data_IF_767073603929
#
_entry.id   IF_767073603929
#
_cell.length_a   1.000
_cell.length_b   1.000
_cell.length_c   1.000
_cell.angle_alpha   90.00
_cell.angle_beta   90.00
_cell.angle_gamma   90.00
#
_symmetry.space_group_name_H-M   'P 1'
#
loop_
_entity.id
_entity.type
_entity.pdbx_description
1 polymer ?
#
# COMPACT_ATOMS: atom_id res chain seq x y z
N UNK A 1 -7.32 -1.69 -38.36
CA UNK A 1 -6.42 -2.41 -39.57
C UNK A 1 -5.24 -1.28 -40.11
N UNK A 2 -3.96 -1.96 -39.37
CA UNK A 2 -2.77 -1.21 -39.99
C UNK A 2 -1.93 -1.52 -39.25
N UNK A 3 -0.75 -2.42 -39.23
CA UNK A 3 -0.03 -2.62 -38.32
C UNK A 3 1.03 -1.87 -38.82
N UNK A 4 2.31 -1.42 -37.41
CA UNK A 4 3.25 -1.31 -38.26
C UNK A 4 4.48 -2.16 -37.83
N UNK A 5 5.12 -2.78 -38.66
CA UNK A 5 6.36 -3.40 -38.57
C UNK A 5 7.40 -3.35 -38.34
N UNK A 6 8.14 -4.45 -37.82
CA UNK A 6 9.59 -4.04 -37.82
C UNK A 6 10.71 -3.62 -38.87
N UNK A 7 11.81 -2.68 -39.06
CA UNK A 7 12.96 -2.80 -39.19
C UNK A 7 13.05 -1.52 -39.85
N UNK A 8 14.44 -1.08 -38.99
CA UNK A 8 15.58 -0.27 -39.64
C UNK A 8 16.12 0.49 -38.94
N UNK A 9 17.33 -0.26 -38.55
CA UNK A 9 18.85 -0.01 -37.27
C UNK A 9 19.53 -0.54 -37.84
N UNK A 10 20.54 0.53 -39.05
CA UNK A 10 21.89 -0.39 -39.26
C UNK A 10 22.81 0.31 -38.44
N UNK A 11 23.39 -0.66 -37.72
CA UNK A 11 25.02 -0.40 -37.63
C UNK A 11 25.54 0.94 -37.70
N UNK A 12 26.45 1.88 -36.77
CA UNK A 12 27.45 2.41 -36.60
C UNK A 12 28.30 2.12 -35.86
N UNK A 13 29.39 2.44 -35.93
CA UNK A 13 30.67 1.66 -35.11
C UNK A 13 31.09 1.67 -34.09
N UNK A 14 31.98 1.21 -33.28
CA UNK A 14 32.41 1.83 -31.96
C UNK A 14 33.03 3.17 -31.61
N UNK A 15 33.67 3.28 -30.60
CA UNK A 15 34.50 3.89 -30.44
C UNK A 15 34.90 3.44 -28.74
N UNK A 16 35.91 2.61 -27.93
CA UNK A 16 36.52 2.24 -26.95
C UNK A 16 36.70 3.20 -26.29
N UNK A 17 36.16 3.72 -25.27
CA UNK A 17 36.62 4.95 -24.26
C UNK A 17 37.22 4.00 -22.87
N UNK A 18 38.61 3.99 -22.86
CA UNK A 18 39.32 3.25 -21.61
C UNK A 18 39.30 4.25 -20.72
N UNK A 19 38.15 4.12 -19.83
CA UNK A 19 38.54 5.15 -18.37
C UNK A 19 39.12 4.61 -17.04
N UNK A 20 40.44 5.18 -17.03
CA UNK A 20 40.90 4.72 -15.58
C UNK A 20 40.50 4.64 -14.53
N UNK A 21 40.56 3.43 -13.73
CA UNK A 21 40.55 3.33 -12.06
C UNK A 21 41.42 4.09 -11.74
N UNK A 22 40.41 5.48 -11.13
CA UNK A 22 40.76 6.02 -10.00
C UNK A 22 40.13 5.60 -8.20
N UNK A 23 41.08 5.71 -7.79
CA UNK A 23 41.07 5.00 -6.52
C UNK A 23 40.22 5.64 -5.36
N UNK A 24 39.16 4.92 -5.14
CA UNK A 24 38.43 5.11 -3.87
C UNK A 24 39.31 5.48 -2.96
N UNK A 25 39.85 7.01 -2.18
CA UNK A 25 39.51 7.62 -0.94
C UNK A 25 38.70 8.01 0.05
N UNK A 26 38.19 7.16 0.75
CA UNK A 26 37.37 7.58 2.07
C UNK A 26 36.93 8.90 2.60
N UNK A 27 36.06 9.20 2.52
CA UNK A 27 36.33 10.22 3.00
C UNK A 27 35.20 10.20 4.20
N UNK A 28 36.20 10.91 5.90
CA UNK A 28 35.62 10.35 6.71
C UNK A 28 34.27 10.70 6.88
N UNK A 29 33.07 9.94 7.07
CA UNK A 29 31.74 10.45 7.71
C UNK A 29 31.43 11.31 8.96
N UNK A 30 31.58 12.61 8.75
CA UNK A 30 31.62 13.23 10.10
C UNK A 30 29.61 13.26 10.17
N UNK A 31 29.60 12.40 11.49
CA UNK A 31 28.66 11.92 11.99
C UNK A 31 27.88 13.27 12.22
N UNK A 32 27.49 14.11 11.70
CA UNK A 32 26.34 14.97 11.72
C UNK A 32 24.46 14.04 11.86
N UNK A 33 24.23 13.87 13.01
CA UNK A 33 23.20 13.27 13.57
C UNK A 33 21.96 13.75 12.63
N UNK A 34 21.34 12.88 11.60
CA UNK A 34 20.03 13.02 10.89
C UNK A 34 19.05 13.78 11.79
N UNK A 35 18.51 14.49 11.48
CA UNK A 35 17.01 15.00 12.26
C UNK A 35 16.19 14.10 12.01
N UNK A 36 15.36 14.20 14.00
CA UNK A 36 14.64 13.17 14.00
C UNK A 36 13.50 13.36 12.80
N UNK A 37 12.76 12.46 12.42
CA UNK A 37 11.68 12.61 11.34
C UNK A 37 10.43 13.03 12.42
N UNK A 38 10.14 14.39 11.45
CA UNK A 38 8.56 14.31 11.92
C UNK A 38 7.65 14.22 11.20
N UNK A 39 6.55 14.33 11.16
CA UNK A 39 5.39 14.72 10.32
C UNK A 39 5.51 15.56 9.22
N UNK A 40 5.44 15.39 7.92
CA UNK A 40 5.62 16.12 6.51
C UNK A 40 4.01 16.91 6.55
N UNK A 41 2.80 16.26 7.39
CA UNK A 41 1.51 17.27 7.69
C UNK A 41 0.85 17.21 9.25
N UNK A 42 -0.15 17.70 9.51
CA UNK A 42 -1.00 17.28 10.54
C UNK A 42 -1.19 15.82 10.15
N UNK A 43 -1.50 15.56 11.22
CA UNK A 43 -1.55 13.45 11.76
C UNK A 43 -2.74 13.03 10.20
N UNK A 44 -2.37 12.14 9.82
CA UNK A 44 -3.26 11.82 8.75
C UNK A 44 -4.52 10.62 9.08
N UNK A 45 -5.71 10.85 9.18
CA UNK A 45 -6.58 10.05 8.99
C UNK A 45 -7.19 9.56 7.75
N UNK A 46 -6.57 8.65 7.20
CA UNK A 46 -6.88 8.01 5.96
C UNK A 46 -7.69 7.03 5.97
N UNK A 47 -8.14 6.58 4.62
CA UNK A 47 -8.95 5.71 3.75
C UNK A 47 -8.33 5.31 2.64
N UNK A 48 -8.44 3.87 2.65
CA UNK A 48 -8.02 3.69 0.99
C UNK A 48 -9.94 3.22 0.55
N UNK A 49 -10.07 3.52 -0.45
CA UNK A 49 -11.22 3.84 -1.21
C UNK A 49 -10.97 2.99 -2.39
N UNK A 50 -10.51 2.55 -2.88
CA UNK A 50 -9.98 1.73 -4.38
C UNK A 50 -11.46 1.46 -4.76
N UNK A 51 -12.32 0.86 -4.42
CA UNK A 51 -13.42 0.01 -4.85
C UNK A 51 -14.77 0.96 -4.91
N UNK A 52 -14.43 2.14 -4.37
CA UNK A 52 -15.90 3.38 -5.18
C UNK A 52 -15.83 3.50 -6.61
N UNK A 53 -15.09 3.61 -7.57
CA UNK A 53 -15.84 3.80 -8.71
C UNK A 53 -15.85 2.69 -9.46
N UNK A 54 -15.61 1.09 -9.09
CA UNK A 54 -16.08 0.32 -9.07
C UNK A 54 -17.67 -0.45 -8.73
N UNK A 55 -17.75 0.57 -7.53
CA UNK A 55 -19.30 0.25 -6.71
C UNK A 55 -20.55 1.41 -7.24
N UNK A 56 -19.78 2.52 -7.42
CA UNK A 56 -20.46 3.73 -8.10
C UNK A 56 -20.99 3.03 -9.58
N UNK A 57 -19.62 2.31 -10.22
CA UNK A 57 -20.54 2.13 -11.88
C UNK A 57 -21.34 0.96 -11.70
N UNK A 58 -21.34 0.03 -10.70
CA UNK A 58 -22.19 -1.33 -10.31
C UNK A 58 -23.78 -0.01 -9.43
N UNK A 59 -23.89 1.05 -9.62
CA UNK A 59 -24.82 1.37 -8.64
C UNK A 59 -25.23 1.36 -7.16
N UNK A 60 -24.17 1.63 -6.63
CA UNK A 60 -23.84 2.26 -5.02
C UNK A 60 -23.97 3.43 -4.89
N UNK A 61 -24.65 3.88 -4.32
CA UNK A 61 -25.16 5.30 -3.35
C UNK A 61 -24.88 5.55 -1.95
N UNK A 62 -24.32 6.69 -1.53
CA UNK A 62 -24.02 6.43 -0.49
C UNK A 62 -24.80 7.78 0.67
N UNK A 63 -25.32 7.65 1.46
CA UNK A 63 -25.95 8.06 2.71
C UNK A 63 -25.71 8.71 4.14
N UNK A 64 -25.73 9.79 4.61
CA UNK A 64 -25.75 10.36 5.74
C UNK A 64 -26.92 10.59 6.57
N UNK A 65 -27.64 9.78 7.90
CA UNK A 65 -29.13 9.95 8.10
C UNK A 65 -29.98 10.35 7.36
N UNK A 66 -30.35 9.79 6.35
CA UNK A 66 -30.86 9.47 5.48
C UNK A 66 -30.85 10.03 3.85
N UNK A 67 -29.70 11.29 4.08
CA UNK A 67 -29.33 12.05 2.68
C UNK A 67 -28.21 11.60 2.03
N UNK A 68 -28.67 11.76 0.82
CA UNK A 68 -27.62 11.06 -0.32
C UNK A 68 -26.54 12.27 -0.15
N UNK A 69 -25.27 11.60 -0.53
CA UNK A 69 -24.44 12.52 -0.35
C UNK A 69 -23.48 12.06 -0.86
N UNK A 70 -22.13 12.25 -1.57
CA UNK A 70 -20.82 12.08 -1.80
C UNK A 70 -19.59 10.89 -1.17
N UNK A 71 -19.29 10.06 -1.04
CA UNK A 71 -18.74 9.35 0.05
C UNK A 71 -17.72 10.48 0.53
N UNK A 72 -16.73 10.77 -0.33
CA UNK A 72 -15.69 11.54 -0.11
C UNK A 72 -16.12 13.14 0.93
N UNK A 73 -17.15 13.20 0.72
CA UNK A 73 -17.92 14.36 1.51
C UNK A 73 -18.41 13.76 2.76
N UNK A 74 -18.45 12.48 2.49
CA UNK A 74 -19.25 12.09 4.58
C UNK A 74 -17.85 11.74 4.97
N UNK A 75 -16.69 11.08 4.05
CA UNK A 75 -15.43 11.17 4.95
C UNK A 75 -14.26 12.32 5.57
N UNK A 76 -14.80 13.44 4.77
CA UNK A 76 -14.21 14.18 5.32
C UNK A 76 -14.94 15.11 6.49
N UNK A 77 -16.20 15.17 6.91
CA UNK A 77 -16.83 16.02 7.35
C UNK A 77 -16.83 14.61 8.83
N UNK A 78 -16.56 13.43 8.79
CA UNK A 78 -16.25 12.51 9.56
C UNK A 78 -14.33 13.11 10.48
N UNK A 79 -14.16 13.73 9.53
CA UNK A 79 -12.34 14.03 10.13
C UNK A 79 -11.21 13.55 8.85
N UNK A 80 -11.86 12.80 8.28
CA UNK A 80 -10.45 11.99 7.11
C UNK A 80 -10.26 13.43 6.51
N UNK A 81 -8.75 13.11 6.13
CA UNK A 81 -8.12 14.16 5.57
C UNK A 81 -6.91 13.57 4.64
N UNK A 82 -6.60 12.42 4.27
CA UNK A 82 -5.97 11.46 3.76
C UNK A 82 -6.71 10.57 2.94
N UNK A 83 -6.18 10.26 2.02
CA UNK A 83 -7.18 8.80 0.88
C UNK A 83 -5.79 7.92 0.00
N UNK A 84 -5.87 7.31 0.26
CA UNK A 84 -5.29 5.91 -0.32
C UNK A 84 -6.03 5.32 -1.57
N UNK A 85 -5.31 5.40 -2.99
CA UNK A 85 -6.30 4.36 -4.24
C UNK A 85 -4.26 3.64 -4.39
N UNK A 86 -5.10 2.43 -5.15
CA UNK A 86 -4.43 0.91 -6.04
C UNK A 86 -4.30 1.32 -6.98
N UNK A 87 -2.90 1.47 -8.06
CA UNK A 87 -2.46 1.01 -8.97
C UNK A 87 -2.28 -0.60 -9.61
N UNK A 88 -2.69 -0.82 -10.60
CA UNK A 88 -2.42 -2.41 -11.09
C UNK A 88 -1.76 -1.97 -12.52
N UNK A 89 -0.73 -3.36 -12.49
CA UNK A 89 0.17 -2.89 -14.25
C UNK A 89 -0.70 -2.70 -15.44
N UNK A 90 -1.42 -4.30 -15.55
CA UNK A 90 -2.61 -4.69 -16.61
C UNK A 90 -3.69 -5.51 -15.84
N UNK A 91 -4.74 -4.95 -15.21
CA UNK A 91 -6.05 -5.30 -14.04
C UNK A 91 -6.82 -5.99 -15.55
N UNK A 92 -6.85 -5.83 -16.36
CA UNK A 92 -7.63 -6.47 -17.24
C UNK A 92 -7.09 -7.96 -17.43
N UNK A 93 -5.90 -8.23 -17.16
CA UNK A 93 -5.17 -9.33 -17.10
C UNK A 93 -5.53 -10.30 -15.47
N UNK A 94 -5.40 -9.45 -14.37
CA UNK A 94 -5.65 -9.96 -13.44
C UNK A 94 -7.19 -9.72 -12.85
N UNK A 95 -7.62 -8.50 -12.02
CA UNK A 95 -7.89 -7.93 -10.78
C UNK A 95 -9.68 -7.82 -11.43
N UNK A 96 -9.00 -6.86 -12.66
CA UNK A 96 -10.39 -6.44 -13.31
C UNK A 96 -11.08 -7.19 -14.37
N UNK A 97 -10.67 -8.85 -14.54
CA UNK A 97 -10.30 -9.44 -15.74
C UNK A 97 -11.84 -9.64 -16.34
N UNK A 98 -12.66 -10.13 -14.99
CA UNK A 98 -14.18 -10.51 -15.06
C UNK A 98 -15.43 -8.99 -14.40
N UNK A 99 -14.29 -8.30 -14.14
CA UNK A 99 -15.54 -7.05 -13.64
C UNK A 99 -15.81 -6.22 -14.23
N UNK A 100 -17.59 -6.38 -15.29
CA UNK A 100 -17.98 -4.82 -15.94
C UNK A 100 -17.17 -3.41 -15.45
N UNK A 101 -17.27 -2.49 -16.71
CA UNK A 101 -17.13 -1.54 -16.70
C UNK A 101 -15.83 -1.09 -16.29
N UNK A 102 -14.75 -1.89 -16.17
CA UNK A 102 -13.57 -1.61 -15.81
C UNK A 102 -12.45 -1.82 -17.61
N UNK A 103 -11.59 -1.74 -17.15
CA UNK A 103 -10.36 -2.05 -15.85
C UNK A 103 -10.37 -1.12 -15.44
N UNK A 104 -10.49 -1.68 -13.74
CA UNK A 104 -10.45 -1.19 -12.41
C UNK A 104 -9.25 -0.80 -12.24
N UNK A 105 -9.21 -0.07 -11.25
CA UNK A 105 -7.45 0.53 -10.72
C UNK A 105 -6.36 0.23 -11.71
N UNK A 106 -6.70 0.74 -13.06
CA UNK A 106 -5.86 0.99 -14.38
C UNK A 106 -5.22 2.12 -14.32
N UNK A 107 -4.49 2.55 -15.33
CA UNK A 107 -3.38 4.15 -15.25
C UNK A 107 -4.47 5.05 -15.30
N UNK A 108 -5.69 4.46 -16.95
CA UNK A 108 -6.21 5.68 -16.99
C UNK A 108 -7.44 6.12 -16.14
N UNK A 109 -8.43 5.54 -15.14
CA UNK A 109 -9.13 5.32 -13.85
C UNK A 109 -8.17 6.22 -12.69
N UNK A 110 -7.17 5.38 -12.58
CA UNK A 110 -6.36 5.83 -11.50
C UNK A 110 -6.41 7.69 -11.60
N UNK A 111 -5.75 8.03 -12.70
CA UNK A 111 -5.37 9.52 -12.95
C UNK A 111 -7.34 10.17 -12.94
N UNK A 112 -8.05 9.68 -13.01
CA UNK A 112 -9.68 10.63 -12.74
C UNK A 112 -9.80 10.63 -11.59
N UNK A 113 -9.06 9.36 -10.48
CA UNK A 113 -10.00 9.13 -9.30
C UNK A 113 -9.29 9.60 -8.21
N UNK A 114 -7.86 10.25 -8.50
CA UNK A 114 -6.59 10.76 -7.77
C UNK A 114 -6.95 11.89 -8.17
N UNK A 115 -7.70 12.84 -9.14
CA UNK A 115 -7.94 13.97 -9.31
C UNK A 115 -9.30 14.51 -8.75
N UNK A 116 -10.39 13.24 -8.58
CA UNK A 116 -11.98 13.56 -8.19
C UNK A 116 -10.97 13.82 -6.28
N UNK A 117 -9.96 12.85 -5.53
CA UNK A 117 -9.23 12.90 -4.48
C UNK A 117 -8.78 14.34 -3.67
N UNK A 118 -8.43 14.60 -5.05
CA UNK A 118 -7.33 16.23 -4.79
C UNK A 118 -8.54 17.00 -4.75
N UNK A 119 -9.72 17.34 -5.66
CA UNK A 119 -10.30 18.07 -5.74
C UNK A 119 -11.46 18.00 -4.42
N UNK A 120 -11.67 17.08 -3.81
CA UNK A 120 -12.10 16.95 -2.26
C UNK A 120 -10.87 17.37 -1.57
N UNK A 121 -9.95 18.33 -1.84
CA UNK A 121 -9.10 18.72 -0.84
C UNK A 121 -8.74 17.48 0.46
N UNK A 122 -8.20 16.39 -0.25
CA UNK A 122 -7.55 15.30 0.72
C UNK A 122 -5.86 15.31 0.40
N UNK A 123 -5.30 15.07 1.34
CA UNK A 123 -3.73 14.17 0.77
C UNK A 123 -4.08 13.02 -0.11
N UNK A 124 -3.07 12.56 -1.36
CA UNK A 124 -3.35 12.22 -1.72
C UNK A 124 -2.27 10.91 -2.00
N UNK A 125 -2.47 9.42 -1.84
CA UNK A 125 -1.66 8.15 -1.40
C UNK A 125 -2.09 7.15 -2.81
N UNK A 126 -1.00 6.64 -3.57
CA UNK A 126 -0.82 5.84 -4.36
C UNK A 126 -0.29 4.93 -3.88
N UNK A 127 -0.89 3.42 -4.13
CA UNK A 127 0.00 2.38 -4.22
C UNK A 127 -0.02 1.83 -5.29
N UNK A 128 1.44 1.18 -5.77
CA UNK A 128 1.74 0.43 -7.25
C UNK A 128 2.08 -0.92 -6.63
N UNK A 129 0.78 -1.79 -6.62
CA UNK A 129 1.18 -3.36 -6.60
C UNK A 129 2.10 -4.09 -7.45
N UNK A 130 2.64 -3.53 -8.37
CA UNK A 130 3.37 -4.10 -9.27
C UNK A 130 3.16 -5.84 -9.95
N UNK A 131 1.88 -5.80 -9.81
CA UNK A 131 1.42 -6.49 -10.24
C UNK A 131 0.09 -6.80 -11.10
N UNK A 132 -0.87 -7.43 -12.12
CA UNK A 132 -1.97 -7.28 -12.45
C UNK A 132 -2.86 -7.76 -11.77
N UNK A 133 -2.79 -7.90 -10.51
CA UNK A 133 -4.12 -8.26 -9.40
C UNK A 133 -3.42 -7.85 -7.63
N UNK A 134 -3.75 -8.25 -6.81
CA UNK A 134 -3.71 -8.27 -5.46
C UNK A 134 -2.48 -8.92 -4.92
N UNK A 135 -1.36 -8.33 -4.46
CA UNK A 135 -0.05 -8.95 -3.97
C UNK A 135 -0.41 -8.30 -2.39
N UNK A 136 -0.15 -9.70 -1.72
CA UNK A 136 -0.02 -9.87 -0.59
C UNK A 136 0.98 -10.60 -0.20
N UNK A 137 1.52 -11.06 1.59
CA UNK A 137 2.41 -12.26 1.90
C UNK A 137 2.86 -13.23 0.93
N UNK A 138 1.54 -13.66 0.87
CA UNK A 138 1.02 -14.86 0.12
C UNK A 138 1.56 -14.86 -1.44
N UNK A 139 1.69 -13.47 -2.10
CA UNK A 139 1.44 -13.64 -3.54
C UNK A 139 1.98 -12.46 -3.65
N UNK A 140 3.06 -12.32 -4.45
CA UNK A 140 3.39 -11.38 -5.84
C UNK A 140 3.74 -11.49 -6.88
N UNK A 141 2.71 -11.86 -7.30
CA UNK A 141 3.17 -12.40 -8.86
C UNK A 141 3.52 -11.20 -9.90
N UNK A 142 4.53 -11.66 -10.91
CA UNK A 142 4.56 -10.44 -11.73
C UNK A 142 3.38 -10.30 -12.58
N UNK A 143 3.55 -9.22 -13.32
CA UNK A 143 2.82 -9.02 -14.41
C UNK A 143 3.03 -9.76 -15.60
N UNK A 144 2.06 -10.20 -16.13
CA UNK A 144 1.89 -11.05 -17.39
C UNK A 144 2.85 -10.67 -18.88
N UNK A 145 2.54 -9.49 -18.75
CA UNK A 145 3.89 -8.99 -19.34
C UNK A 145 5.41 -8.93 -19.17
N UNK A 146 5.16 -9.05 -17.93
CA UNK A 146 6.61 -9.01 -16.92
C UNK A 146 7.38 -10.60 -17.32
N UNK A 147 6.21 -11.55 -17.18
CA UNK A 147 6.69 -12.95 -16.63
C UNK A 147 7.71 -13.59 -17.00
N UNK A 148 8.10 -13.23 -18.46
CA UNK A 148 9.60 -13.87 -18.94
C UNK A 148 10.98 -12.87 -19.03
N UNK A 149 10.67 -11.47 -18.45
CA UNK A 149 11.98 -10.82 -18.79
C UNK A 149 12.95 -11.01 -17.75
N UNK A 150 14.42 -11.11 -18.28
CA UNK A 150 15.51 -11.28 -17.65
C UNK A 150 15.51 -10.16 -16.70
N UNK A 151 16.04 -10.67 -15.49
CA UNK A 151 16.20 -9.58 -14.29
C UNK A 151 16.41 -8.17 -14.50
N UNK A 152 17.85 -7.87 -15.81
CA UNK A 152 17.63 -6.39 -15.69
C UNK A 152 16.54 -5.55 -16.57
N UNK A 153 15.58 -6.55 -17.51
CA UNK A 153 14.53 -5.89 -18.41
C UNK A 153 13.89 -5.77 -17.27
N UNK A 154 13.49 -6.29 -16.32
CA UNK A 154 12.65 -6.61 -15.53
C UNK A 154 12.85 -5.52 -13.94
N UNK A 155 13.94 -5.03 -13.81
CA UNK A 155 14.31 -3.33 -12.88
C UNK A 155 13.70 -2.73 -14.12
N UNK A 156 13.87 -2.23 -15.41
CA UNK A 156 13.74 -1.50 -16.44
C UNK A 156 12.26 -1.19 -16.28
N UNK A 157 11.50 -2.13 -16.57
CA UNK A 157 10.25 -2.41 -16.48
C UNK A 157 9.34 -1.68 -15.21
N UNK A 158 9.82 -1.84 -13.73
CA UNK A 158 9.95 -1.14 -12.56
C UNK A 158 9.94 0.12 -12.60
N UNK A 159 11.11 0.65 -12.93
CA UNK A 159 11.31 1.63 -13.46
C UNK A 159 10.43 2.76 -14.21
N UNK A 160 10.13 1.97 -15.56
CA UNK A 160 9.47 2.81 -16.12
C UNK A 160 7.99 2.79 -15.94
N UNK A 161 7.50 1.84 -15.45
CA UNK A 161 6.41 1.60 -14.98
C UNK A 161 5.55 2.79 -13.48
N UNK A 162 6.98 3.12 -12.70
CA UNK A 162 6.94 4.39 -11.73
C UNK A 162 6.78 5.26 -12.70
N UNK A 163 7.39 5.72 -13.29
CA UNK A 163 7.67 6.97 -14.30
C UNK A 163 6.73 7.38 -14.64
N UNK A 164 6.07 5.75 -15.56
CA UNK A 164 4.87 6.65 -16.52
C UNK A 164 3.47 6.70 -15.74
N UNK A 165 3.23 5.85 -14.44
CA UNK A 165 2.44 6.59 -13.53
C UNK A 165 2.32 7.98 -12.65
N UNK A 166 3.55 8.34 -12.50
CA UNK A 166 3.83 9.51 -11.48
C UNK A 166 3.77 11.00 -12.94
N UNK A 167 4.10 10.44 -14.47
CA UNK A 167 3.87 11.42 -15.59
C UNK A 167 2.64 10.92 -15.74
N UNK A 168 1.74 10.43 -15.85
CA UNK A 168 0.41 10.14 -16.47
C UNK A 168 -0.72 11.41 -14.87
N UNK A 169 -0.55 10.53 -13.80
CA UNK A 169 -1.02 11.49 -12.83
C UNK A 169 -0.67 13.33 -12.52
N UNK A 170 0.29 13.48 -12.56
CA UNK A 170 1.08 14.99 -12.89
C UNK A 170 0.17 15.52 -14.33
N UNK A 171 0.57 14.94 -15.33
CA UNK A 171 0.05 15.30 -16.58
C UNK A 171 -1.67 15.86 -16.28
N UNK A 172 -2.17 15.16 -15.61
CA UNK A 172 -3.83 14.93 -15.39
C UNK A 172 -3.92 16.17 -13.81
N UNK A 173 -3.52 16.54 -13.32
CA UNK A 173 -3.56 17.45 -12.31
C UNK A 173 -3.83 16.69 -10.95
N UNK A 174 -2.71 15.79 -10.89
CA UNK A 174 -3.36 14.42 -10.18
C UNK A 174 -2.04 13.99 -9.09
N UNK A 175 -1.11 14.66 -9.44
CA UNK A 175 0.45 14.61 -8.58
C UNK A 175 -0.12 14.13 -7.19
N UNK A 176 0.40 12.62 -6.76
CA UNK A 176 0.09 12.13 -5.34
C UNK A 176 0.81 13.33 -4.12
N UNK A 177 0.37 13.16 -2.53
CA UNK A 177 1.14 13.58 -1.97
C UNK A 177 2.79 12.09 -1.72
N UNK A 178 1.87 11.16 -1.62
CA UNK A 178 2.29 9.89 -1.23
C UNK A 178 2.25 8.86 -2.58
N UNK A 179 3.68 8.06 -2.30
CA UNK A 179 3.57 6.93 -3.22
C UNK A 179 4.35 5.68 -2.46
N UNK A 180 3.30 4.65 -2.40
CA UNK A 180 3.75 3.54 -2.05
C UNK A 180 4.12 2.66 -2.96
N UNK A 181 5.34 1.91 -2.89
CA UNK A 181 6.20 1.41 -3.64
C UNK A 181 5.72 -0.13 -3.66
N UNK A 182 5.10 -0.97 -4.02
CA UNK A 182 4.49 -2.24 -3.82
C UNK A 182 3.87 -2.37 -2.69
N UNK A 183 3.01 -3.24 -2.72
CA UNK A 183 1.78 -3.48 -1.18
C UNK A 183 2.25 -5.10 -0.75
N UNK A 184 2.48 -4.31 0.58
CA UNK A 184 2.96 -5.58 1.78
C UNK A 184 4.18 -6.50 0.99
N UNK A 185 5.39 -6.24 0.87
CA UNK A 185 6.15 -6.69 0.18
C UNK A 185 7.30 -6.69 1.20
N UNK A 186 7.01 -7.59 2.36
CA UNK A 186 7.42 -8.07 3.55
C UNK A 186 8.35 -9.46 3.30
N UNK A 187 8.02 -10.15 2.03
CA UNK A 187 8.69 -11.14 1.23
C UNK A 187 9.35 -10.67 0.10
N UNK A 188 9.54 -9.73 0.03
CA UNK A 188 10.27 -8.72 -1.52
C UNK A 188 8.81 -8.76 -2.30
N UNK A 189 8.76 -8.68 -3.80
CA UNK A 189 8.28 -8.19 -4.55
C UNK A 189 8.45 -8.85 -6.04
N UNK A 190 7.47 -9.36 -6.89
CA UNK A 190 7.77 -9.95 -8.36
C UNK A 190 8.46 -10.62 -8.41
N UNK A 191 8.18 -12.01 -7.73
CA UNK A 191 8.64 -13.46 -7.40
C UNK A 191 8.99 -14.10 -8.99
N UNK A 192 9.95 -15.02 -8.97
CA UNK A 192 10.85 -15.37 -7.68
C UNK A 192 12.09 -14.33 -7.79
N UNK A 193 12.35 -13.41 -8.80
CA UNK A 193 13.39 -12.43 -8.41
C UNK A 193 13.54 -11.88 -7.59
N UNK A 194 12.71 -11.05 -7.07
CA UNK A 194 12.61 -10.39 -6.31
C UNK A 194 11.83 -10.86 -4.84
N UNK A 195 11.73 -11.83 -4.91
CA UNK A 195 11.58 -12.90 -3.42
C UNK A 195 12.26 -13.17 -2.45
N UNK A 196 12.54 -12.69 -1.26
CA UNK A 196 13.47 -12.87 0.47
C UNK A 196 13.38 -14.44 0.60
N UNK A 197 14.33 -14.43 1.74
CA UNK A 197 14.08 -15.57 2.55
C UNK A 197 13.41 -15.09 3.70
N UNK A 198 12.53 -16.20 3.71
CA UNK A 198 11.74 -15.94 5.39
C UNK A 198 12.83 -16.79 6.18
N UNK A 199 13.50 -15.86 7.10
CA UNK A 199 14.22 -16.46 8.29
C UNK A 199 13.52 -16.55 9.38
N UNK A 200 12.38 -15.69 9.74
CA UNK A 200 12.00 -15.61 10.98
C UNK A 200 10.11 -16.04 10.76
N UNK A 201 9.51 -17.16 11.16
CA UNK A 201 8.61 -16.74 11.48
C UNK A 201 7.22 -15.54 11.99
N UNK A 202 6.26 -15.69 11.16
CA UNK A 202 5.45 -14.94 11.17
C UNK A 202 4.74 -14.59 12.52
N UNK A 203 4.40 -16.25 12.99
CA UNK A 203 3.36 -16.73 13.76
C UNK A 203 2.16 -17.07 13.33
N UNK A 204 1.53 -16.69 11.74
CA UNK A 204 0.77 -17.16 11.14
C UNK A 204 0.88 -18.65 10.47
N UNK A 205 0.49 -19.59 10.71
CA UNK A 205 0.78 -20.99 10.23
C UNK A 205 0.39 -20.94 8.73
N UNK A 206 -0.53 -20.16 7.98
CA UNK A 206 -0.89 -19.97 6.95
C UNK A 206 0.16 -19.37 6.05
N UNK A 207 0.23 -18.42 6.12
CA UNK A 207 1.57 -17.21 5.68
C UNK A 207 2.53 -18.30 5.58
N UNK A 208 3.41 -18.53 6.97
CA UNK A 208 4.25 -19.85 7.20
C UNK A 208 4.74 -20.38 6.32
N UNK A 209 3.33 -21.45 6.59
CA UNK A 209 3.92 -22.67 5.33
C UNK A 209 3.86 -22.04 3.82
N UNK A 210 2.70 -20.63 3.45
CA UNK A 210 3.39 -20.55 1.95
C UNK A 210 4.95 -19.79 1.52
N UNK A 211 5.71 -19.34 2.90
CA UNK A 211 6.80 -19.41 2.75
C UNK A 211 7.60 -20.18 2.75
N UNK A 212 7.31 -21.63 2.64
CA UNK A 212 8.44 -22.43 3.00
C UNK A 212 8.18 -23.51 1.34
N UNK A 213 8.92 -22.85 0.83
CA UNK A 213 8.94 -23.39 -0.77
C UNK A 213 10.38 -23.76 -1.44
N UNK A 214 10.47 -24.72 -2.42
CA UNK A 214 11.55 -25.21 -3.26
C UNK A 214 12.04 -24.00 -4.23
N UNK A 215 11.01 -23.39 -4.02
CA UNK A 215 12.20 -21.89 -5.05
C UNK A 215 12.66 -21.50 -4.51
N UNK A 216 14.27 -21.15 -5.03
CA UNK A 216 15.32 -20.29 -4.32
C UNK A 216 14.93 -18.63 -4.24
N UNK A 217 15.34 -18.22 -3.41
CA UNK A 217 14.78 -17.05 -3.53
C UNK A 217 15.58 -15.63 -4.40
N UNK A 218 14.94 -15.11 -4.46
CA UNK A 218 16.36 -13.83 -5.39
C UNK A 218 16.98 -13.01 -4.70
N UNK A 219 16.53 -12.64 -3.44
CA UNK A 219 17.64 -12.50 -2.33
C UNK A 219 17.62 -10.84 -1.95
N UNK A 220 17.89 -10.36 -1.01
CA UNK A 220 18.11 -8.97 -1.08
C UNK A 220 18.69 -8.09 -1.73
N UNK A 221 19.91 -8.25 -2.08
CA UNK A 221 20.43 -7.48 -3.53
C UNK A 221 19.60 -6.98 -4.84
N UNK A 222 18.82 -8.70 -4.91
CA UNK A 222 17.81 -8.45 -6.59
C UNK A 222 16.77 -7.64 -6.12
N UNK A 223 16.03 -7.58 -4.36
CA UNK A 223 14.95 -7.10 -4.12
C UNK A 223 15.62 -5.73 -3.88
N UNK A 224 16.46 -5.10 -3.51
CA UNK A 224 17.28 -3.49 -3.46
C UNK A 224 17.38 -2.86 -4.93
N UNK A 225 17.78 -3.94 -5.97
CA UNK A 225 17.43 -3.23 -7.17
C UNK A 225 16.36 -3.08 -8.07
N UNK A 226 15.27 -3.64 -7.63
CA UNK A 226 14.10 -3.70 -7.91
C UNK A 226 13.36 -2.29 -6.90
N UNK A 227 13.40 -2.32 -5.77
CA UNK A 227 13.03 -0.99 -5.10
C UNK A 227 13.60 0.37 -5.44
N UNK A 228 14.90 0.45 -5.75
CA UNK A 228 15.93 1.55 -6.35
C UNK A 228 15.12 1.94 -7.87
N UNK A 229 15.01 0.72 -8.14
CA UNK A 229 14.60 1.45 -9.71
C UNK A 229 12.99 1.90 -9.10
N UNK A 230 12.27 1.45 -9.05
CA UNK A 230 10.80 1.81 -8.40
C UNK A 230 11.08 3.54 -7.99
N UNK A 231 11.67 3.56 -6.98
CA UNK A 231 11.52 4.70 -5.98
C UNK A 231 12.15 5.66 -6.99
N UNK A 232 13.46 5.21 -8.00
CA UNK A 232 14.06 6.22 -8.80
C UNK A 232 12.89 6.48 -10.11
N UNK A 233 12.11 5.67 -10.44
CA UNK A 233 11.04 5.74 -11.58
C UNK A 233 9.95 7.14 -11.06
N UNK A 234 9.66 6.85 -9.64
CA UNK A 234 8.20 7.44 -9.33
C UNK A 234 9.44 9.22 -9.24
N UNK A 235 10.35 8.97 -9.13
CA UNK A 235 11.44 10.68 -8.18
C UNK A 235 11.40 11.23 -9.61
N UNK A 236 11.27 10.74 -10.75
CA UNK A 236 11.32 11.16 -11.85
C UNK A 236 9.92 12.33 -12.67
N UNK A 237 9.03 11.74 -12.37
CA UNK A 237 7.91 13.21 -12.06
C UNK A 237 6.85 13.09 -11.30
N UNK A 238 7.40 13.01 -9.80
CA UNK A 238 6.73 13.10 -8.50
C UNK A 238 7.63 13.01 -7.65
N UNK A 239 8.77 14.83 -7.54
CA UNK A 239 10.53 14.60 -6.88
C UNK A 239 10.12 14.74 -5.48
N UNK A 240 8.41 15.43 -4.96
CA UNK A 240 8.27 16.38 -4.18
C UNK A 240 7.53 14.72 -3.20
N UNK A 241 6.44 13.83 -3.57
CA UNK A 241 5.98 12.72 -3.12
C UNK A 241 7.07 11.78 -2.11
N UNK A 242 6.45 11.68 -0.94
CA UNK A 242 7.09 11.10 0.43
C UNK A 242 6.66 9.21 -0.50
N UNK A 243 8.32 9.00 -0.21
CA UNK A 243 7.92 7.70 -0.78
C UNK A 243 7.78 6.45 0.48
N UNK A 244 6.65 5.32 0.00
CA UNK A 244 6.50 4.66 1.25
C UNK A 244 7.10 3.24 0.78
N UNK A 245 7.43 2.42 1.58
CA UNK A 245 7.96 0.95 1.77
C UNK A 245 6.89 0.53 2.75
N UNK A 246 6.30 -0.90 1.99
CA UNK A 246 5.20 -1.36 2.71
C UNK A 246 5.30 -2.49 3.36
N UNK A 247 5.10 -2.80 4.61
CA UNK A 247 5.54 -4.11 5.49
C UNK A 247 3.99 -4.67 6.29
N UNK A 248 3.67 -5.95 5.80
CA UNK A 248 2.40 -6.40 6.09
C UNK A 248 2.38 -6.77 7.81
N UNK A 249 3.22 -6.53 8.59
CA UNK A 249 3.34 -7.07 9.68
C UNK A 249 4.01 -6.05 10.86
N UNK A 250 2.96 -5.28 10.84
CA UNK A 250 3.12 -3.81 12.15
C UNK A 250 3.22 -4.65 13.75
N UNK A 251 2.71 -5.69 13.62
CA UNK A 251 2.41 -6.67 14.90
C UNK A 251 4.53 -6.84 15.49
N UNK A 252 4.96 -7.20 14.62
CA UNK A 252 6.51 -8.16 14.68
C UNK A 252 7.12 -7.38 14.49
N UNK A 253 7.84 -7.09 15.59
CA UNK A 253 9.11 -6.03 15.60
C UNK A 253 10.43 -6.94 14.50
N UNK A 254 10.53 -8.18 14.88
CA UNK A 254 12.05 -8.81 14.80
C UNK A 254 12.00 -8.49 12.92
N UNK A 255 10.57 -8.81 12.31
CA UNK A 255 10.26 -8.98 11.00
C UNK A 255 10.87 -7.28 10.34
N UNK A 256 9.97 -6.36 10.99
CA UNK A 256 10.31 -4.87 10.59
C UNK A 256 11.56 -4.70 10.94
N UNK A 257 12.47 -5.22 11.89
CA UNK A 257 13.82 -4.51 11.95
C UNK A 257 14.60 -5.28 10.79
N UNK A 258 14.43 -6.55 10.86
CA UNK A 258 15.73 -6.97 10.08
C UNK A 258 15.19 -6.90 8.44
N UNK A 259 13.57 -6.84 8.05
CA UNK A 259 13.49 -5.87 6.31
C UNK A 259 13.72 -4.69 6.54
N UNK A 260 13.91 -3.70 7.33
CA UNK A 260 14.57 -2.11 7.03
C UNK A 260 16.00 -2.14 7.73
N UNK A 261 16.44 -3.01 8.31
CA UNK A 261 18.02 -3.32 8.01
C UNK A 261 19.07 -3.69 7.05
N UNK A 262 18.01 -4.52 6.16
CA UNK A 262 18.78 -5.09 4.63
C UNK A 262 18.18 -4.16 4.02
N UNK A 263 17.33 -3.57 3.72
CA UNK A 263 17.02 -2.40 2.73
C UNK A 263 17.86 -0.98 2.89
N UNK A 264 18.04 -0.84 4.08
CA UNK A 264 19.16 0.61 4.64
C UNK A 264 20.46 0.16 4.38
N UNK A 265 21.15 -1.40 4.80
CA UNK A 265 22.26 -1.35 4.65
C UNK A 265 22.33 -1.52 2.79
N UNK A 266 22.02 -1.43 2.21
CA UNK A 266 21.98 -1.73 0.51
C UNK A 266 21.05 -0.51 0.24
N UNK A 267 21.87 0.74 0.77
CA UNK A 267 21.27 2.00 0.18
C UNK A 267 19.93 2.31 -0.31
N UNK A 268 19.09 1.62 0.05
CA UNK A 268 17.57 1.66 -0.58
C UNK A 268 16.76 3.28 0.71
N UNK A 269 16.64 3.96 0.09
CA UNK A 269 16.10 5.33 0.41
C UNK A 269 15.13 5.72 0.38
N UNK A 270 14.03 5.65 1.27
CA UNK A 270 12.70 6.44 1.67
C UNK A 270 12.31 6.99 2.53
N UNK A 271 11.50 7.94 2.29
CA UNK A 271 11.01 8.26 3.60
C UNK A 271 10.17 8.08 4.72
N UNK A 272 9.28 6.92 4.65
CA UNK A 272 8.18 6.04 5.45
C UNK A 272 8.25 4.69 5.18
N UNK A 273 7.82 3.92 6.42
CA UNK A 273 7.76 2.79 6.41
C UNK A 273 6.42 2.47 6.88
N UNK A 274 5.10 2.12 5.85
CA UNK A 274 3.52 1.45 6.07
C UNK A 274 3.77 0.61 6.27
N UNK A 275 3.10 -0.05 7.66
CA UNK A 275 2.46 -1.22 8.65
C UNK A 275 1.19 -1.48 8.04
N UNK A 276 0.56 -2.76 7.90
CA UNK A 276 -0.58 -3.56 7.94
C UNK A 276 -0.92 -3.85 9.39
N UNK A 277 -2.07 -3.53 9.83
CA UNK A 277 -2.30 -3.59 11.06
C UNK A 277 -3.89 -4.33 11.46
N UNK A 278 -4.25 -5.72 11.21
CA UNK A 278 -5.24 -6.32 10.89
C UNK A 278 -5.41 -7.08 12.34
N UNK A 279 -4.49 -8.04 12.78
CA UNK A 279 -4.18 -8.77 13.80
C UNK A 279 -3.07 -8.52 14.55
N UNK A 280 -3.25 -9.34 16.25
CA UNK A 280 -1.86 -8.91 16.98
C UNK A 280 -1.74 -10.81 16.96
N UNK A 281 -0.53 -10.91 17.42
CA UNK A 281 -0.24 -12.44 18.00
C UNK A 281 -0.79 -12.17 19.79
N UNK A 282 0.01 -11.15 20.11
CA UNK A 282 -0.38 -10.58 21.74
C UNK A 282 -0.51 -9.21 21.46
N UNK A 283 -1.56 -8.84 22.84
CA UNK A 283 -1.82 -7.74 23.02
C UNK A 283 -0.69 -6.77 23.32
N UNK A 284 -0.47 -5.61 22.88
CA UNK A 284 0.39 -4.13 22.96
C UNK A 284 1.44 -5.10 21.44
N UNK A 285 1.32 -5.90 20.48
CA UNK A 285 2.31 -5.66 19.81
C UNK A 285 2.64 -4.53 18.27
N UNK A 286 1.98 -4.35 18.35
CA UNK A 286 1.52 -2.86 17.46
C UNK A 286 2.52 -1.76 18.46
N UNK A 287 2.12 -1.66 19.86
CA UNK A 287 3.08 -0.81 21.01
C UNK A 287 4.27 -1.11 20.66
N UNK A 288 4.44 -2.16 20.94
CA UNK A 288 6.30 -2.63 21.10
C UNK A 288 6.53 -1.72 19.68
N UNK A 289 5.92 -2.52 18.79
CA UNK A 289 6.56 -1.97 17.58
C UNK A 289 6.91 -0.56 16.85
N UNK A 290 5.72 0.05 17.26
CA UNK A 290 5.46 1.76 17.21
C UNK A 290 6.29 2.32 17.95
N UNK A 291 6.76 1.74 19.46
CA UNK A 291 7.55 3.12 20.37
C UNK A 291 9.33 2.24 19.79
N UNK A 292 9.91 0.97 19.15
CA UNK A 292 10.66 0.65 18.61
C UNK A 292 11.31 1.47 17.94
N UNK A 293 10.18 1.49 16.61
CA UNK A 293 10.40 2.14 15.23
C UNK A 293 11.56 3.63 15.76
N UNK A 294 10.58 4.33 15.95
CA UNK A 294 11.42 5.53 15.97
C UNK A 294 12.86 6.20 17.19
N UNK A 295 12.92 4.64 18.00
CA UNK A 295 14.34 4.83 18.22
C UNK A 295 15.52 4.40 17.77
N UNK A 296 15.12 3.23 16.82
CA UNK A 296 16.36 2.71 16.08
C UNK A 296 16.29 3.16 14.57
N UNK A 297 15.00 3.73 13.77
CA UNK A 297 14.99 4.43 12.88
C UNK A 297 14.40 5.51 12.74
N UNK A 298 14.95 7.03 13.42
CA UNK A 298 15.10 8.10 13.75
C UNK A 298 15.09 9.11 12.92
N UNK A 299 15.47 8.85 11.55
CA UNK A 299 15.04 9.80 10.63
C UNK A 299 13.75 9.03 9.34
N UNK A 300 13.08 8.38 9.71
CA UNK A 300 12.16 7.69 9.07
C UNK A 300 10.88 7.77 9.27
N UNK A 301 9.77 8.15 9.06
CA UNK A 301 8.62 8.56 9.18
C UNK A 301 7.58 6.38 9.49
N UNK A 302 6.72 6.68 10.04
CA UNK A 302 6.01 5.57 9.79
C UNK A 302 4.13 5.50 9.79
N UNK A 303 3.83 4.62 8.99
CA UNK A 303 1.98 4.28 8.88
C UNK A 303 1.58 3.63 9.12
N UNK A 304 0.47 3.23 10.03
CA UNK A 304 -0.65 1.80 9.80
C UNK A 304 -1.09 2.09 8.65
N UNK A 305 -0.62 1.71 7.78
CA UNK A 305 -0.82 1.68 6.18
C UNK A 305 -2.17 0.83 5.76
N UNK A 306 -2.52 0.23 6.30
CA UNK A 306 -3.92 -0.59 6.76
C UNK A 306 -4.52 -1.23 7.75
N UNK A 307 -5.44 -0.98 8.09
CA UNK A 307 -6.31 -2.04 9.31
C UNK A 307 -7.69 -1.75 8.93
N UNK A 308 -8.47 -2.54 10.10
CA UNK A 308 -9.63 -2.21 9.44
C UNK A 308 -10.27 -2.00 11.24
N UNK A 309 -9.96 -2.79 11.94
CA UNK A 309 -10.58 -2.77 13.61
C UNK A 309 -9.94 -1.57 14.02
N UNK A 310 -10.29 -1.80 15.55
CA UNK A 310 -9.85 -0.98 16.62
C UNK A 310 -9.22 0.33 16.58
N UNK A 311 -9.88 0.96 15.59
CA UNK A 311 -9.98 2.29 14.94
C UNK A 311 -9.12 3.36 15.98
N UNK A 312 -9.51 3.39 17.04
CA UNK A 312 -9.51 4.32 17.84
C UNK A 312 -7.82 4.13 18.69
N UNK A 313 -7.58 2.88 19.21
CA UNK A 313 -6.63 2.05 20.08
C UNK A 313 -5.21 2.44 18.73
N UNK A 314 -5.67 1.73 17.69
CA UNK A 314 -4.14 2.01 16.87
C UNK A 314 -3.95 3.68 16.21
N UNK A 315 -5.12 4.41 15.96
CA UNK A 315 -4.54 5.55 15.67
C UNK A 315 -4.20 6.38 16.53
N UNK A 316 -4.49 5.75 18.15
CA UNK A 316 -3.79 7.10 19.26
C UNK A 316 -1.93 6.45 19.31
N UNK A 317 -1.95 5.03 19.67
CA UNK A 317 -0.17 4.70 19.38
C UNK A 317 0.26 4.97 18.46
N UNK A 318 0.12 5.66 16.98
CA UNK A 318 0.43 5.78 15.74
C UNK A 318 0.43 7.33 15.71
N UNK A 319 -0.23 8.01 16.28
CA UNK A 319 -0.72 9.71 16.79
C UNK A 319 0.51 9.85 18.24
N UNK A 320 0.75 8.99 18.89
CA UNK A 320 1.38 9.15 20.22
C UNK A 320 2.80 9.91 19.43
N UNK A 321 3.91 9.10 18.48
CA UNK A 321 4.78 9.14 18.36
C UNK A 321 4.93 10.43 17.27
N UNK A 322 6.23 10.98 17.18
CA UNK A 322 6.17 11.74 16.11
C UNK A 322 6.36 11.99 15.18
N UNK A 323 6.91 10.46 14.32
CA UNK A 323 7.64 9.91 13.31
C UNK A 323 6.20 9.12 13.06
N UNK A 324 4.95 8.89 13.44
CA UNK A 324 3.97 8.03 13.23
C UNK A 324 3.27 9.06 12.70
N UNK A 325 3.45 8.81 10.98
CA UNK A 325 2.57 10.29 10.24
C UNK A 325 0.97 9.97 10.17
N UNK A 326 0.72 8.90 10.47
CA UNK A 326 -1.38 8.81 9.83
C UNK A 326 -1.23 7.15 10.29
N UNK A 327 -2.62 7.12 9.97
CA UNK A 327 -3.15 5.90 9.70
C UNK A 327 -4.46 5.74 8.45
N UNK A 328 -4.29 4.70 7.70
CA UNK A 328 -5.12 4.72 6.82
C UNK A 328 -6.59 2.99 6.78
N UNK A 329 -7.70 3.21 7.02
CA UNK A 329 -8.47 2.13 7.29
C UNK A 329 -8.62 1.92 5.89
N UNK A 330 -8.74 0.35 5.50
CA UNK A 330 -8.60 -0.09 4.37
C UNK A 330 -9.89 -0.42 3.93
N UNK A 331 -10.86 -0.08 2.74
CA UNK A 331 -11.71 -0.03 2.22
C UNK A 331 -13.60 -0.13 3.43
N UNK A 332 -13.20 0.95 3.81
CA UNK A 332 -14.01 0.70 5.40
C UNK A 332 -15.49 1.70 4.78
N UNK A 333 -15.68 1.28 3.23
CA UNK A 333 -17.20 1.29 2.92
C UNK A 333 -17.57 -0.17 3.08
N UNK A 334 -17.27 -1.35 3.14
CA UNK A 334 -17.70 -2.35 2.76
C UNK A 334 -16.60 -3.47 3.04
N UNK A 335 -15.40 -3.19 4.20
CA UNK A 335 -15.11 -4.46 4.36
C UNK A 335 -14.72 -4.47 5.93
N UNK A 336 -14.40 -5.82 6.11
CA UNK A 336 -14.43 -6.18 7.74
C UNK A 336 -15.18 -5.29 8.32
N UNK A 337 -15.06 -4.36 9.96
CA UNK A 337 -15.54 -3.60 10.19
C UNK A 337 -15.72 -1.98 9.43
N UNK A 338 -16.90 -2.17 8.39
CA UNK A 338 -16.92 -0.95 7.66
C UNK A 338 -17.36 -0.42 8.75
N UNK A 339 -17.67 1.31 8.32
CA UNK A 339 -18.17 2.68 8.87
C UNK A 339 -19.40 2.53 8.23
N UNK A 340 -20.18 1.70 6.98
CA UNK A 340 -21.42 1.88 6.24
C UNK A 340 -22.30 0.36 6.36
N UNK A 341 -23.57 0.39 6.46
CA UNK A 341 -24.07 -0.69 6.10
C UNK A 341 -24.78 -0.57 4.72
N UNK A 342 -25.05 -2.02 4.72
CA UNK A 342 -25.47 -1.92 3.00
C UNK A 342 -27.07 -2.78 2.88
N UNK A 343 -27.74 -2.23 2.96
CA UNK A 343 -29.10 -2.48 3.11
C UNK A 343 -29.44 -2.95 4.50
N UNK A 344 -29.52 -2.09 5.65
CA UNK A 344 -29.20 -2.26 6.66
C UNK A 344 -28.34 -2.75 7.34
N UNK A 345 -27.26 -3.78 6.91
CA UNK A 345 -26.50 -4.86 7.50
C UNK A 345 -25.21 -4.31 7.29
N UNK A 346 -23.95 -4.53 8.27
CA UNK A 346 -22.95 -4.14 8.10
C UNK A 346 -22.24 -4.55 6.63
N UNK A 347 -21.88 -3.12 5.64
CA UNK A 347 -20.87 -3.46 4.76
C UNK A 347 -20.03 -4.60 4.37
N UNK A 348 -18.79 -4.96 5.06
CA UNK A 348 -17.91 -5.42 5.33
C UNK A 348 -17.96 -6.65 6.54
N UNK A 349 -18.83 -7.26 6.56
CA UNK A 349 -19.16 -8.29 7.30
C UNK A 349 -18.66 -8.14 8.94
N UNK A 350 -18.56 -6.99 9.30
CA UNK A 350 -18.49 -6.95 10.88
C UNK A 350 -16.91 -7.22 11.31
N UNK A 351 -16.40 -6.92 12.40
CA UNK A 351 -15.57 -6.86 13.03
C UNK A 351 -14.52 -7.89 13.18
N UNK A 352 -13.39 -8.40 12.77
CA UNK A 352 -12.97 -9.90 12.42
C UNK A 352 -12.27 -9.24 14.56
N UNK A 353 -11.94 -11.07 14.32
CA UNK A 353 -10.86 -11.18 15.62
C UNK A 353 -9.43 -10.49 15.63
N UNK A 354 -9.24 -9.84 16.61
CA UNK A 354 -7.95 -8.96 16.64
C UNK A 354 -6.77 -9.95 16.87
N UNK A 355 -6.78 -10.90 18.21
CA UNK A 355 -5.65 -12.22 18.03
C UNK A 355 -6.41 -13.50 17.15
N UNK A 356 -4.75 -13.58 16.97
CA UNK A 356 -4.75 -14.80 16.26
C UNK A 356 -4.79 -16.30 16.68
N UNK A 357 -4.61 -16.44 17.75
CA UNK A 357 -5.20 -17.30 19.31
C UNK A 357 -6.66 -17.22 18.99
N UNK A 358 -7.44 -16.39 18.38
CA UNK A 358 -9.34 -16.78 18.75
C UNK A 358 -9.57 -17.30 17.35
N UNK A 359 -8.86 -17.67 16.67
CA UNK A 359 -9.04 -18.67 15.60
C UNK A 359 -9.28 -18.17 14.05
N UNK A 360 -8.83 -16.64 13.45
CA UNK A 360 -8.96 -16.79 12.04
C UNK A 360 -7.61 -15.95 11.84
N UNK A 361 -6.69 -17.17 10.95
CA UNK A 361 -5.72 -16.86 10.71
C UNK A 361 -5.50 -17.36 8.82
N UNK A 362 -5.95 -15.81 7.98
CA UNK A 362 -5.49 -15.75 6.59
C UNK A 362 -4.75 -14.43 6.92
N UNK A 363 -3.73 -14.12 6.21
CA UNK A 363 -3.46 -12.56 5.58
C UNK A 363 -4.39 -11.54 5.43
N UNK A 364 -4.77 -10.91 6.33
CA UNK A 364 -6.55 -10.46 5.92
C UNK A 364 -6.32 -10.03 4.82
N UNK A 365 -5.26 -9.52 3.90
CA UNK A 365 -5.06 -8.98 2.84
C UNK A 365 -5.98 -9.57 1.61
N UNK A 366 -6.28 -8.93 0.88
CA UNK A 366 -7.35 -9.00 -0.20
C UNK A 366 -6.40 -9.93 -0.62
N UNK A 367 -7.32 -11.37 -1.42
CA UNK A 367 -6.34 -12.42 -2.54
C UNK A 367 -5.28 -13.36 -1.07
N UNK A 368 -5.88 -13.35 0.17
CA UNK A 368 -4.92 -14.52 0.77
C UNK A 368 -6.15 -15.97 0.35
N UNK A 369 -5.68 -16.83 1.26
CA UNK A 369 -6.58 -17.95 0.99
C UNK A 369 -6.69 -18.19 2.77
N UNK A 370 -8.73 -18.24 2.70
CA UNK A 370 -9.28 -17.70 4.09
C UNK A 370 -8.80 -19.42 4.71
N UNK A 371 -8.70 -19.06 5.58
CA UNK A 371 -8.21 -20.64 6.84
C UNK A 371 -9.53 -21.10 7.05
N UNK A 372 -9.66 -22.19 7.30
CA UNK A 372 -11.02 -23.26 7.21
C UNK A 372 -11.21 -23.23 8.71
N UNK A 373 -12.02 -21.56 9.21
CA UNK A 373 -12.99 -22.06 10.34
C UNK A 373 -14.17 -21.34 10.00
N UNK A 374 -15.49 -21.88 10.76
CA UNK A 374 -16.79 -21.10 10.77
C UNK A 374 -16.96 -20.10 10.87
N UNK A 375 -16.46 -19.09 9.96
CA UNK A 375 -16.76 -17.54 9.74
C UNK A 375 -18.47 -17.68 9.71
N UNK A 376 -19.26 -16.69 10.47
CA UNK A 376 -20.23 -16.39 10.23
C UNK A 376 -20.61 -15.66 9.02
N UNK A 377 -21.45 -16.42 7.85
CA UNK A 377 -21.40 -16.18 6.59
C UNK A 377 -22.12 -14.72 6.25
N UNK A 378 -20.79 -13.89 5.84
CA UNK A 378 -21.69 -12.70 5.59
C UNK A 378 -22.41 -12.64 4.67
N UNK A 379 -23.27 -11.63 4.89
CA UNK A 379 -24.58 -11.33 3.96
C UNK A 379 -23.63 -11.27 2.13
N UNK A 380 -24.34 -12.42 1.70
CA UNK A 380 -23.85 -12.51 0.37
C UNK A 380 -24.43 -11.80 -0.84
N UNK A 381 -23.93 -10.62 -0.94
CA UNK A 381 -24.72 -9.34 -2.00
C UNK A 381 -24.16 -10.14 -3.49
N UNK A 382 -24.83 -9.97 -4.72
CA UNK A 382 -24.73 -10.17 -5.69
C UNK A 382 -23.47 -9.92 -6.34
N UNK A 383 -23.65 -8.13 -5.90
CA UNK A 383 -22.99 -6.97 -6.69
C UNK A 383 -22.24 -6.30 -5.41
N UNK A 384 -21.49 -5.46 -5.47
CA UNK A 384 -21.28 -4.40 -5.10
C UNK A 384 -22.25 -2.88 -5.00
N UNK A 385 -23.07 -2.97 -5.95
CA UNK A 385 -23.83 -1.66 -5.87
C UNK A 385 -25.17 -1.89 -4.85
N UNK A 386 -26.33 -0.80 -4.59
CA UNK A 386 -26.95 -0.54 -3.65
C UNK A 386 -26.91 0.54 -2.78
N UNK A 387 -27.90 0.26 -1.46
CA UNK A 387 -27.64 1.81 -0.56
C UNK A 387 -26.81 1.75 0.24
N UNK A 388 -26.27 2.25 0.38
CA UNK A 388 -24.92 2.23 1.60
C UNK A 388 -25.33 3.55 2.65
N UNK A 389 -25.32 3.37 3.66
CA UNK A 389 -25.85 3.87 4.89
C UNK A 389 -24.62 4.45 5.71
N UNK A 390 -24.04 5.53 6.53
CA UNK A 390 -23.26 5.64 7.10
C UNK A 390 -23.85 5.31 8.26
N UNK A 391 -22.59 4.61 9.22
CA UNK A 391 -22.96 4.48 10.77
C UNK A 391 -22.74 5.49 11.40
N UNK A 392 -23.63 5.77 12.03
CA UNK A 392 -23.11 7.36 13.27
C UNK A 392 -22.15 7.05 14.14
N UNK A 393 -22.23 6.37 14.68
CA UNK A 393 -21.17 5.90 15.74
C UNK A 393 -20.06 5.67 15.40
N UNK A 394 -19.08 5.31 14.00
CA UNK A 394 -18.46 5.14 13.63
C UNK A 394 -17.98 6.77 13.19
N UNK A 395 -18.55 7.30 12.81
CA UNK A 395 -18.30 8.88 11.96
C UNK A 395 -17.85 9.63 13.37
N UNK A 396 -19.04 9.69 14.57
CA UNK A 396 -18.80 10.51 15.57
C UNK A 396 -17.56 9.98 16.08
N UNK A 397 -16.92 8.88 16.11
CA UNK A 397 -15.51 8.32 16.47
C UNK A 397 -14.68 8.63 15.78
N UNK A 398 -14.44 9.09 14.65
CA UNK A 398 -13.64 9.72 13.84
C UNK A 398 -13.47 11.07 13.57
N UNK A 399 -14.68 12.15 13.77
CA UNK A 399 -14.83 12.96 14.32
C UNK A 399 -14.39 13.47 15.69
N UNK A 400 -14.67 12.79 16.45
CA UNK A 400 -13.76 12.89 18.14
C UNK A 400 -12.46 12.49 17.93
N UNK A 401 -11.56 11.43 17.24
CA UNK A 401 -10.13 11.46 16.85
C UNK A 401 -9.58 12.65 15.90
N UNK A 402 -10.19 13.49 15.28
CA UNK A 402 -9.90 14.32 14.43
C UNK A 402 -10.02 15.63 15.44
N UNK A 403 -10.73 16.25 16.19
CA UNK A 403 -10.76 16.68 17.57
C UNK A 403 -9.07 16.70 18.15
N UNK A 404 -9.47 15.15 18.83
CA UNK A 404 -8.12 14.92 19.85
C UNK A 404 -7.04 15.48 18.99
N UNK A 405 -6.49 14.98 18.00
CA UNK A 405 -5.31 14.95 17.07
C UNK A 405 -5.60 16.92 16.40
N UNK A 406 -5.86 17.40 16.65
CA UNK A 406 -6.07 18.78 16.43
C UNK A 406 -5.99 19.40 14.70
N UNK A 407 -6.60 18.36 14.59
CA UNK A 407 -7.32 18.38 12.76
C UNK A 407 -7.93 19.50 12.90
N UNK A 408 -8.33 20.07 11.71
CA UNK A 408 -9.47 21.61 11.51
C UNK A 408 -10.44 20.68 10.74
N UNK A 409 -11.75 20.68 11.48
CA UNK A 409 -13.01 20.59 10.83
C UNK A 409 -13.20 20.90 9.34
#
# INVERSE_FOLDING_TARGET
MSGLTRRDLGTAAGATLVAGLAGCATMPHTGATAPKAARPWPYLIGADVSWIPEDEARGATYFENGVRRDPFDILKDAGFNAIKARLFVDPARGYSKEKPGGPWCDMAQMVKFARRIRDGGFHTSVTIHYSDDWTNPERQDKPHAWTNLPFSRLVDAVHAHGADAMKAMTAGGATPDMVVLGNEITFGMLWPEGRLPATIATGNPVTDARQNTNILPGGHDRFAAIMKAAIAGAREHAPDAKIVLHNHLGRHWQIVQDWMDNLLARDVRFDCAGFSCYQQLAQGDWERTFAAFPERYPDHGFLALEYSSRKRYLNDIVHAQPSGWGSFIWEPIRHQEAIFTREGVNAGGGPRPDLLSQGLSAAEAPGSTPAATTVPQEPHFDHPGGRYDAIPEFLDLYRSMARDYGLKA
#
